data_IF_872358132258
#
_entry.id   IF_872358132258
#
_cell.length_a   1.000
_cell.length_b   1.000
_cell.length_c   1.000
_cell.angle_alpha   90.00
_cell.angle_beta   90.00
_cell.angle_gamma   90.00
#
_symmetry.space_group_name_H-M   'P 1'
#
loop_
_entity.id
_entity.type
_entity.pdbx_description
1 polymer ?
#
# COMPACT_ATOMS: atom_id res chain seq x y z
N UNK A 1 -46.52 -3.24 -44.28
CA UNK A 1 -44.83 -2.95 -43.62
C UNK A 1 -44.27 -2.26 -44.35
N UNK A 2 -44.34 -1.03 -43.65
CA UNK A 2 -43.76 0.46 -44.46
C UNK A 2 -43.56 1.45 -43.80
N UNK A 3 -43.71 1.33 -42.35
CA UNK A 3 -43.48 2.24 -41.26
C UNK A 3 -41.91 2.41 -40.21
N UNK A 4 -41.03 1.25 -40.19
CA UNK A 4 -40.31 0.98 -39.35
C UNK A 4 -38.70 1.93 -39.80
N UNK A 5 -38.74 2.75 -40.24
CA UNK A 5 -37.64 3.46 -41.03
C UNK A 5 -37.76 4.75 -40.62
N UNK A 6 -38.22 5.58 -40.36
CA UNK A 6 -38.39 6.88 -39.60
C UNK A 6 -37.78 7.16 -38.27
N UNK A 7 -38.46 6.14 -37.50
CA UNK A 7 -37.99 6.44 -35.74
C UNK A 7 -36.21 6.20 -35.28
N UNK A 8 -35.36 5.66 -36.53
CA UNK A 8 -33.95 5.45 -36.32
C UNK A 8 -33.24 6.95 -36.25
N UNK A 9 -33.29 7.53 -37.02
CA UNK A 9 -32.82 8.95 -36.92
C UNK A 9 -32.68 9.69 -36.34
N UNK A 10 -34.34 10.04 -35.70
CA UNK A 10 -34.43 11.21 -34.86
C UNK A 10 -33.61 10.59 -33.51
N UNK A 11 -33.29 9.59 -33.27
CA UNK A 11 -32.29 9.34 -32.08
C UNK A 11 -30.74 9.90 -32.26
N UNK A 12 -30.29 10.08 -33.47
CA UNK A 12 -28.88 9.49 -33.93
C UNK A 12 -28.64 11.29 -33.23
N UNK A 13 -29.76 12.21 -34.01
CA UNK A 13 -29.51 13.84 -34.14
C UNK A 13 -29.42 14.31 -32.96
N UNK A 14 -30.48 13.86 -31.85
CA UNK A 14 -30.33 14.47 -30.42
C UNK A 14 -29.10 14.08 -29.89
N UNK A 15 -28.43 12.90 -30.07
CA UNK A 15 -26.81 12.74 -29.57
C UNK A 15 -25.93 13.60 -30.07
N UNK A 16 -26.02 14.26 -31.54
CA UNK A 16 -24.90 14.80 -31.66
C UNK A 16 -25.36 16.53 -30.93
N UNK A 17 -26.24 17.07 -31.05
CA UNK A 17 -26.73 18.02 -29.79
C UNK A 17 -25.95 18.13 -29.00
N UNK A 18 -26.32 17.28 -28.27
CA UNK A 18 -25.57 17.11 -26.61
C UNK A 18 -23.81 17.49 -26.59
N UNK A 19 -23.30 17.06 -27.90
CA UNK A 19 -21.68 17.68 -27.74
C UNK A 19 -21.26 19.09 -28.21
N UNK A 20 -22.63 19.66 -29.11
CA UNK A 20 -21.85 21.05 -29.34
C UNK A 20 -22.07 22.35 -27.72
N UNK A 21 -22.95 21.88 -27.08
CA UNK A 21 -22.95 22.98 -26.26
C UNK A 21 -22.24 23.00 -24.87
N UNK A 22 -21.02 21.86 -24.80
CA UNK A 22 -20.06 22.23 -23.85
C UNK A 22 -18.69 22.41 -23.86
N UNK A 23 -18.46 23.19 -24.90
CA UNK A 23 -17.38 24.52 -25.12
C UNK A 23 -17.26 25.83 -24.15
N UNK A 24 -17.27 25.83 -23.03
CA UNK A 24 -17.29 27.16 -22.05
C UNK A 24 -15.46 27.36 -22.52
N UNK A 25 -14.87 28.54 -23.41
CA UNK A 25 -14.05 29.06 -23.22
C UNK A 25 -13.07 29.18 -22.37
N UNK A 26 -12.03 28.12 -21.78
CA UNK A 26 -10.94 28.04 -20.78
C UNK A 26 -10.98 29.61 -20.69
N UNK A 27 -11.42 30.29 -19.82
CA UNK A 27 -10.66 31.57 -19.15
C UNK A 27 -9.13 31.33 -18.26
N UNK A 28 -8.61 31.50 -18.87
CA UNK A 28 -7.07 31.48 -18.73
C UNK A 28 -7.02 32.52 -17.21
N UNK A 29 -7.20 32.10 -16.00
CA UNK A 29 -7.06 32.53 -14.99
C UNK A 29 -5.50 32.43 -14.84
N UNK A 30 -5.05 33.64 -14.36
CA UNK A 30 -3.32 34.40 -13.81
C UNK A 30 -3.07 32.99 -12.68
N UNK A 31 -1.83 32.23 -12.59
CA UNK A 31 -1.68 31.40 -11.81
C UNK A 31 -0.71 32.53 -10.80
N UNK A 32 -2.33 32.78 -9.81
CA UNK A 32 -1.57 33.18 -8.44
C UNK A 32 -1.05 32.30 -7.65
N UNK A 33 0.37 32.53 -7.71
CA UNK A 33 1.55 31.61 -7.13
C UNK A 33 1.15 31.81 -5.04
N UNK A 34 0.05 30.77 -5.24
CA UNK A 34 -0.21 30.06 -3.50
C UNK A 34 1.17 29.46 -3.51
N UNK A 35 1.92 30.25 -2.84
CA UNK A 35 2.90 29.66 -1.39
C UNK A 35 2.18 28.85 -0.50
N UNK A 36 1.73 27.54 -0.98
CA UNK A 36 1.74 26.43 -0.19
C UNK A 36 2.69 26.21 1.26
N UNK A 37 2.36 27.01 2.30
CA UNK A 37 3.18 27.00 3.41
C UNK A 37 2.56 25.84 4.17
N UNK A 38 2.90 24.34 3.14
CA UNK A 38 3.13 22.94 3.98
C UNK A 38 4.04 23.50 5.49
N UNK A 39 3.01 23.76 6.62
CA UNK A 39 3.15 23.93 7.92
C UNK A 39 3.33 22.36 7.93
N UNK A 40 4.92 21.89 8.05
CA UNK A 40 5.39 20.51 8.46
C UNK A 40 4.99 20.64 10.02
N UNK A 41 3.95 20.17 9.93
CA UNK A 41 3.61 19.58 11.63
C UNK A 41 4.88 18.40 12.24
N UNK A 42 5.85 18.65 12.11
CA UNK A 42 6.95 17.72 12.47
C UNK A 42 6.32 18.26 14.20
N UNK A 43 5.44 17.31 14.91
CA UNK A 43 5.35 16.80 16.00
C UNK A 43 6.54 15.73 16.14
N UNK A 44 7.17 16.47 16.50
CA UNK A 44 8.17 15.81 17.76
C UNK A 44 8.05 14.26 18.19
N UNK A 45 7.41 13.52 18.37
CA UNK A 45 7.03 12.25 18.66
C UNK A 45 8.46 12.21 19.21
N UNK A 46 8.70 12.24 20.46
CA UNK A 46 10.30 11.53 21.18
C UNK A 46 10.19 10.42 21.12
N UNK A 47 10.74 9.54 20.40
CA UNK A 47 10.56 8.22 20.38
C UNK A 47 11.62 7.27 21.25
N UNK A 48 10.67 7.11 22.72
CA UNK A 48 11.41 5.90 23.46
C UNK A 48 12.30 5.16 22.54
N UNK A 49 13.51 5.68 22.64
CA UNK A 49 14.98 5.03 22.14
C UNK A 49 14.76 3.74 22.02
N UNK A 50 13.95 2.67 22.43
CA UNK A 50 14.19 0.92 23.00
C UNK A 50 13.45 0.31 21.46
N UNK A 51 12.38 1.08 20.57
CA UNK A 51 11.69 0.21 20.02
C UNK A 51 12.45 -0.52 18.30
N UNK A 52 13.35 -1.05 18.22
CA UNK A 52 13.93 -1.21 17.15
C UNK A 52 14.59 -2.42 17.66
N UNK A 53 14.44 -3.20 15.98
CA UNK A 53 15.46 -4.31 16.42
C UNK A 53 16.35 -4.28 14.74
N UNK A 54 17.62 -4.97 15.35
CA UNK A 54 18.71 -4.37 14.88
C UNK A 54 18.69 -6.21 13.92
N UNK A 55 19.63 -6.97 12.86
CA UNK A 55 19.76 -7.58 12.58
C UNK A 55 21.00 -7.20 11.59
N UNK A 56 22.05 -7.59 11.61
CA UNK A 56 23.35 -7.52 10.59
C UNK A 56 23.95 -6.31 10.69
N UNK A 57 23.59 -5.39 11.11
CA UNK A 57 23.56 -3.71 11.43
C UNK A 57 22.55 -2.66 10.44
N UNK A 58 22.07 -3.49 9.86
CA UNK A 58 20.47 -2.63 9.76
C UNK A 58 19.23 -2.92 10.77
N UNK A 59 19.02 -1.55 11.21
CA UNK A 59 17.75 -1.42 12.27
C UNK A 59 16.31 -1.05 11.91
N UNK A 60 15.33 -2.03 12.31
CA UNK A 60 14.24 -1.83 11.73
C UNK A 60 13.44 -1.47 12.76
N UNK A 61 12.31 0.00 12.55
CA UNK A 61 11.41 0.36 13.45
C UNK A 61 10.08 -0.01 12.98
N UNK A 62 9.01 -0.19 14.01
CA UNK A 62 7.58 0.81 13.41
C UNK A 62 7.54 1.74 13.81
N UNK A 63 6.58 2.33 12.72
CA UNK A 63 6.43 3.80 12.39
C UNK A 63 4.94 3.80 12.69
N UNK A 64 4.42 4.34 13.46
CA UNK A 64 2.97 5.22 12.75
C UNK A 64 2.92 6.40 13.56
N UNK A 65 2.86 7.32 12.33
CA UNK A 65 2.42 9.00 12.79
C UNK A 65 1.32 9.09 13.63
N UNK A 66 0.46 8.68 13.46
CA UNK A 66 -0.85 9.12 14.32
C UNK A 66 -1.16 7.88 15.46
N UNK A 67 -1.47 7.80 16.25
CA UNK A 67 -1.44 7.16 17.59
C UNK A 67 -2.75 6.93 17.90
N UNK A 68 -3.96 7.80 17.98
CA UNK A 68 -5.20 7.96 18.72
C UNK A 68 -6.10 8.61 17.21
N UNK A 69 -6.37 6.97 16.94
CA UNK A 69 -7.06 7.19 15.43
C UNK A 69 -9.10 7.79 16.07
N UNK A 70 -9.29 7.78 15.56
CA UNK A 70 -11.17 8.55 15.62
C UNK A 70 -11.68 7.15 14.94
N UNK A 71 -12.51 6.31 15.52
CA UNK A 71 -13.24 5.28 14.89
C UNK A 71 -14.56 6.27 13.88
N UNK A 72 -14.19 5.49 12.46
CA UNK A 72 -15.12 6.49 11.45
C UNK A 72 -16.80 6.19 12.08
N UNK A 73 -17.61 7.08 11.71
CA UNK A 73 -19.57 6.89 11.94
C UNK A 73 -19.79 5.95 11.52
N UNK A 74 -20.54 4.84 12.02
CA UNK A 74 -21.24 4.28 11.20
C UNK A 74 -22.37 4.70 9.77
N UNK A 75 -21.68 4.98 8.96
CA UNK A 75 -22.20 5.84 7.94
C UNK A 75 -21.87 4.93 6.75
N UNK A 76 -22.49 5.13 5.28
CA UNK A 76 -21.90 4.40 4.14
C UNK A 76 -20.30 5.18 4.12
N UNK A 77 -19.54 4.38 3.26
CA UNK A 77 -18.12 4.90 2.83
C UNK A 77 -17.61 5.94 3.83
N UNK A 78 -17.93 6.10 5.08
CA UNK A 78 -17.03 6.63 6.15
C UNK A 78 -15.92 5.78 6.19
N UNK A 79 -14.61 6.25 6.73
CA UNK A 79 -13.44 6.27 6.89
C UNK A 79 -12.45 6.78 8.09
N UNK A 80 -11.49 6.12 7.86
CA UNK A 80 -10.87 7.09 9.21
C UNK A 80 -9.30 6.54 8.51
N UNK A 81 -8.22 7.01 7.50
CA UNK A 81 -7.72 6.78 6.89
C UNK A 81 -6.23 6.45 8.22
N UNK A 82 -4.71 5.49 7.58
CA UNK A 82 -4.40 5.60 8.99
C UNK A 82 -2.85 5.36 7.72
N UNK A 83 -1.90 5.77 8.27
CA UNK A 83 -0.32 5.51 7.82
C UNK A 83 0.55 4.57 9.05
N UNK A 84 0.71 3.55 8.52
CA UNK A 84 1.72 2.99 9.52
C UNK A 84 2.82 2.66 8.49
N UNK A 85 4.20 1.44 9.30
CA UNK A 85 4.83 1.49 8.09
C UNK A 85 6.51 0.98 8.98
N UNK A 86 7.44 0.96 8.51
CA UNK A 86 8.40 0.86 9.24
C UNK A 86 9.76 1.59 8.31
N UNK A 87 10.32 1.83 9.63
CA UNK A 87 11.76 2.69 9.46
C UNK A 87 12.76 1.90 8.93
N UNK A 88 13.23 1.63 7.85
CA UNK A 88 14.76 0.57 7.77
C UNK A 88 16.13 2.05 8.11
N UNK A 89 17.23 1.62 8.82
CA UNK A 89 18.13 2.10 8.71
C UNK A 89 19.62 1.34 8.90
N UNK A 90 20.52 1.56 7.59
CA UNK A 90 21.46 0.59 7.07
C UNK A 90 22.46 1.47 7.56
N UNK A 91 23.12 0.26 8.90
CA UNK A 91 24.57 0.74 9.91
C UNK A 91 25.58 0.03 9.24
N UNK A 92 25.24 -0.48 8.61
CA UNK A 92 26.61 -1.08 7.11
C UNK A 92 27.67 0.07 6.57
N UNK A 93 28.79 -0.78 6.54
CA UNK A 93 29.96 0.21 5.45
C UNK A 93 29.29 0.20 4.54
N UNK A 94 28.43 -1.26 3.61
CA UNK A 94 28.40 -1.08 2.34
C UNK A 94 26.61 -0.59 1.91
N UNK A 95 26.76 -0.15 0.91
CA UNK A 95 25.40 0.15 0.56
C UNK A 95 24.24 -1.20 0.48
N UNK A 96 23.24 -1.25 0.78
CA UNK A 96 22.60 -2.18 0.53
C UNK A 96 21.04 -2.00 0.30
N UNK A 97 20.14 -2.83 -0.83
CA UNK A 97 18.77 -2.33 -1.56
C UNK A 97 17.95 -2.77 -0.60
N UNK A 98 16.93 -1.96 -0.27
CA UNK A 98 15.58 -2.78 0.38
C UNK A 98 14.32 -2.82 -0.49
N UNK A 99 13.78 -3.47 -0.64
CA UNK A 99 12.21 -3.92 -1.38
C UNK A 99 11.11 -3.39 -0.67
N UNK A 100 10.53 -2.06 -1.05
CA UNK A 100 9.59 -1.50 -0.87
C UNK A 100 8.54 -2.08 -0.47
N UNK A 101 8.42 -3.84 -0.92
CA UNK A 101 6.74 -4.28 -0.80
C UNK A 101 6.72 -5.18 0.09
N UNK A 102 7.83 -5.43 1.21
CA UNK A 102 8.34 -6.46 2.01
C UNK A 102 7.04 -6.20 2.77
N UNK A 103 6.79 -4.56 3.28
CA UNK A 103 6.29 -4.81 4.66
C UNK A 103 5.01 -5.08 4.77
N UNK A 104 4.20 -5.91 6.30
CA UNK A 104 2.79 -6.11 6.36
C UNK A 104 2.61 -5.66 7.96
N UNK A 105 1.35 -5.05 7.90
CA UNK A 105 0.73 -4.98 9.95
C UNK A 105 0.83 -6.45 10.49
N UNK A 106 0.83 -6.62 11.88
CA UNK A 106 0.14 -7.55 12.47
C UNK A 106 -0.39 -6.68 13.93
N UNK A 107 -1.70 -6.79 13.89
CA UNK A 107 -2.56 -6.71 15.45
C UNK A 107 -2.36 -7.18 16.52
N UNK A 108 -2.33 -6.81 17.13
CA UNK A 108 -2.81 -7.56 18.68
C UNK A 108 -3.84 -6.50 19.69
N UNK A 109 -4.46 -7.37 20.49
CA UNK A 109 -5.25 -6.77 21.24
C UNK A 109 -3.98 -6.34 22.56
N UNK A 110 -4.96 -5.80 23.87
CA UNK A 110 -3.96 -5.27 25.04
C UNK A 110 -3.59 -6.90 26.04
N UNK A 111 -4.45 -7.84 25.56
CA UNK A 111 -4.01 -8.99 25.87
C UNK A 111 -3.52 -10.06 25.53
N UNK A 112 -2.50 -9.11 24.42
CA UNK A 112 -1.90 -10.06 23.24
C UNK A 112 -2.38 -11.11 22.43
N UNK A 113 -3.67 -11.05 22.57
CA UNK A 113 -4.76 -11.65 21.65
C UNK A 113 -4.55 -11.56 20.09
N UNK A 114 -3.64 -11.86 19.19
CA UNK A 114 -3.92 -11.70 17.50
C UNK A 114 -5.41 -10.91 17.22
N UNK A 115 -5.32 -9.74 16.40
CA UNK A 115 -6.51 -9.85 15.80
C UNK A 115 -6.58 -10.55 14.40
N UNK A 116 -8.11 -10.85 14.57
CA UNK A 116 -8.36 -11.94 13.27
C UNK A 116 -7.98 -11.24 11.89
N UNK A 117 -7.42 -12.18 10.97
CA UNK A 117 -6.74 -11.64 9.71
C UNK A 117 -7.35 -12.44 8.57
N UNK A 118 -7.59 -11.83 7.51
CA UNK A 118 -8.13 -12.44 6.03
C UNK A 118 -7.32 -11.98 5.15
N UNK A 119 -7.24 -12.54 3.90
CA UNK A 119 -6.32 -12.42 3.04
C UNK A 119 -4.90 -13.36 2.99
N UNK A 120 -3.85 -13.25 1.86
CA UNK A 120 -3.86 -12.11 1.07
C UNK A 120 -4.96 -12.66 0.07
N UNK A 121 -5.79 -11.91 -0.31
CA UNK A 121 -6.58 -11.98 -1.57
C UNK A 121 -5.91 -11.15 -2.68
N UNK A 122 -5.25 -11.84 -3.57
CA UNK A 122 -4.82 -11.38 -5.00
C UNK A 122 -5.53 -11.58 -6.35
N UNK A 123 -5.98 -10.43 -7.23
CA UNK A 123 -7.15 -10.54 -8.30
C UNK A 123 -5.44 -10.60 -9.54
N UNK A 124 -4.76 -9.98 -9.11
CA UNK A 124 -3.01 -9.98 -10.10
C UNK A 124 -2.40 -9.84 -8.94
N UNK A 125 -0.80 -10.35 -9.89
CA UNK A 125 0.29 -10.30 -8.74
C UNK A 125 1.20 -9.33 -9.83
N UNK A 126 1.14 -8.18 -8.93
CA UNK A 126 2.21 -6.92 -9.78
C UNK A 126 3.71 -7.40 -9.25
N UNK A 127 4.64 -7.65 -10.50
CA UNK A 127 6.06 -7.26 -10.01
C UNK A 127 6.35 -5.76 -9.49
N UNK A 128 7.30 -6.16 -8.60
CA UNK A 128 8.08 -4.81 -8.75
C UNK A 128 9.15 -4.38 -9.27
N UNK A 129 8.83 -3.32 -9.19
CA UNK A 129 9.74 -2.56 -10.54
C UNK A 129 10.97 -1.74 -9.81
N UNK A 130 12.12 -1.81 -10.45
CA UNK A 130 13.45 -0.95 -10.08
C UNK A 130 13.43 0.41 -8.90
N UNK A 131 12.03 1.27 -8.85
CA UNK A 131 11.38 2.48 -8.34
C UNK A 131 10.98 1.90 -7.29
N UNK A 132 10.55 0.67 -6.77
CA UNK A 132 10.27 -0.60 -5.35
C UNK A 132 11.77 -0.75 -4.63
N UNK A 133 12.80 -0.45 -5.26
CA UNK A 133 14.02 -0.98 -4.62
C UNK A 133 14.83 0.82 -4.55
N UNK A 134 14.60 0.64 -2.92
CA UNK A 134 15.77 1.64 -2.17
C UNK A 134 16.71 1.59 -2.29
N UNK A 135 17.72 2.28 -2.44
CA UNK A 135 19.02 1.87 -2.44
C UNK A 135 19.59 2.63 -1.07
N UNK A 136 19.99 2.13 0.24
CA UNK A 136 20.73 2.65 1.16
C UNK A 136 22.22 2.98 1.30
N UNK A 137 22.79 4.03 1.79
CA UNK A 137 23.99 4.28 1.86
C UNK A 137 24.42 3.96 3.26
N UNK A 138 25.59 3.90 3.84
CA UNK A 138 25.85 3.66 5.91
C UNK A 138 25.36 5.04 6.38
N UNK A 139 24.58 4.65 7.45
CA UNK A 139 23.60 5.67 8.19
C UNK A 139 22.52 6.17 7.43
N UNK A 140 22.14 6.36 6.38
CA UNK A 140 20.60 6.85 5.71
C UNK A 140 19.89 5.40 6.11
N UNK A 141 18.49 6.11 6.17
CA UNK A 141 17.12 5.65 6.69
C UNK A 141 16.38 5.88 5.69
N UNK A 142 15.09 5.13 5.40
CA UNK A 142 14.12 5.57 4.95
C UNK A 142 13.10 4.98 6.09
N UNK A 143 11.84 5.56 5.94
CA UNK A 143 10.53 5.41 5.95
C UNK A 143 9.66 4.53 4.98
N UNK A 144 8.97 3.26 5.03
CA UNK A 144 8.27 2.71 4.24
C UNK A 144 6.87 2.84 5.47
N UNK A 145 6.48 4.26 4.58
CA UNK A 145 4.70 4.32 5.15
C UNK A 145 3.59 3.12 4.19
N UNK A 146 3.02 2.35 4.86
CA UNK A 146 1.34 1.85 4.26
C UNK A 146 0.21 2.20 4.42
N UNK A 147 -0.60 2.83 3.54
CA UNK A 147 -1.80 3.54 3.69
C UNK A 147 -3.05 2.42 4.16
N UNK A 148 -3.44 2.55 4.95
CA UNK A 148 -4.96 1.77 5.20
C UNK A 148 -5.91 2.44 5.67
N UNK A 149 -7.36 1.77 6.28
CA UNK A 149 -7.99 3.01 6.33
C UNK A 149 -8.70 1.44 7.37
N UNK A 150 -9.77 2.40 8.60
CA UNK A 150 -10.63 1.51 9.42
C UNK A 150 -12.11 2.27 8.68
N UNK A 151 -13.20 0.53 8.40
CA UNK A 151 -14.51 1.38 7.85
C UNK A 151 -15.20 0.25 8.39
N UNK A 152 -16.36 0.55 8.59
CA UNK A 152 -17.77 -0.12 8.67
C UNK A 152 -18.41 -1.42 7.91
N UNK A 153 -18.16 -2.51 8.14
CA UNK A 153 -19.16 -3.31 7.09
C UNK A 153 -19.22 -4.29 7.99
N UNK A 154 -20.85 -4.77 7.33
CA UNK A 154 -21.25 -5.50 8.24
C UNK A 154 -21.80 -5.61 9.61
N UNK A 155 -21.91 -4.16 10.13
CA UNK A 155 -21.86 -3.99 11.75
C UNK A 155 -20.14 -4.17 12.49
N UNK A 156 -18.97 -4.72 11.45
CA UNK A 156 -18.19 -4.87 12.14
C UNK A 156 -17.08 -3.42 11.79
N UNK A 157 -16.37 -3.35 12.27
CA UNK A 157 -15.32 -2.63 12.65
C UNK A 157 -13.61 -3.35 11.72
N UNK A 158 -13.42 -2.89 10.14
CA UNK A 158 -12.33 -3.51 9.80
C UNK A 158 -11.56 -2.77 9.16
N UNK A 159 -10.04 -3.19 9.59
CA UNK A 159 -8.77 -1.95 9.03
C UNK A 159 -8.83 -3.08 7.64
N UNK A 160 -8.35 -2.03 6.71
CA UNK A 160 -8.29 -2.39 5.33
C UNK A 160 -6.78 -1.91 4.72
N UNK A 161 -6.19 -2.33 4.23
CA UNK A 161 -4.96 -2.43 3.36
C UNK A 161 -4.57 -2.51 1.72
N UNK A 162 -3.80 -2.12 0.56
CA UNK A 162 -3.87 -2.86 0.32
C UNK A 162 -1.96 -2.40 0.09
N UNK A 163 -1.51 -3.38 -0.10
CA UNK A 163 -0.06 -3.51 -0.73
C UNK A 163 -0.08 -3.35 -2.09
N UNK A 164 1.20 -2.71 -2.25
CA UNK A 164 1.97 -2.29 -4.07
C UNK A 164 1.89 -3.34 -5.07
N UNK A 165 1.94 -4.73 -4.44
CA UNK A 165 1.83 -5.94 -5.00
C UNK A 165 0.02 -6.22 -5.50
N UNK A 166 -0.72 -5.34 -5.55
CA UNK A 166 -2.22 -5.63 -5.48
C UNK A 166 -2.57 -7.05 -4.47
N UNK A 167 -2.21 -7.04 -3.44
CA UNK A 167 -2.62 -8.15 -2.40
C UNK A 167 -3.43 -7.06 -1.73
N UNK A 168 -4.53 -8.00 -1.40
CA UNK A 168 -5.61 -6.85 -0.36
C UNK A 168 -5.56 -7.62 1.23
N UNK A 169 -5.84 -7.21 2.22
CA UNK A 169 -5.56 -7.32 3.55
C UNK A 169 -6.96 -6.96 4.08
N UNK A 170 -7.75 -7.57 5.59
CA UNK A 170 -8.44 -7.46 5.69
C UNK A 170 -7.88 -7.67 7.27
N UNK A 171 -8.21 -7.16 8.67
CA UNK A 171 -8.32 -7.43 9.87
C UNK A 171 -10.00 -6.85 10.29
N UNK A 172 -10.18 -7.62 11.49
CA UNK A 172 -11.80 -7.60 11.49
C UNK A 172 -11.71 -7.44 13.26
N UNK A 173 -13.39 -7.22 13.89
CA UNK A 173 -13.13 -7.03 14.94
C UNK A 173 -12.58 -6.49 15.90
N UNK A 174 -12.16 -4.83 15.56
CA UNK A 174 -11.86 -4.16 16.01
C UNK A 174 -13.17 -3.20 17.51
N UNK A 175 -12.52 -3.20 17.98
CA UNK A 175 -13.17 -2.13 19.47
C UNK A 175 -12.79 -0.59 19.64
N UNK A 176 -13.78 0.00 20.14
CA UNK A 176 -12.48 1.43 21.11
C UNK A 176 -12.06 0.69 22.08
N UNK A 177 -10.25 0.80 21.71
CA UNK A 177 -9.43 0.46 22.99
C UNK A 177 -7.88 1.21 22.48
N UNK A 178 -6.90 0.28 22.93
CA UNK A 178 -5.88 0.25 23.18
C UNK A 178 -4.98 -1.20 22.65
N UNK A 179 -4.45 -0.82 21.05
CA UNK A 179 -4.03 -2.29 20.34
C UNK A 179 -2.76 -1.80 20.26
N UNK A 180 -1.68 -2.93 19.74
CA UNK A 180 -0.54 -2.81 19.45
C UNK A 180 -0.25 -3.11 18.12
N UNK A 181 0.58 -2.72 17.33
CA UNK A 181 0.69 -3.03 15.80
C UNK A 181 2.40 -3.04 15.82
N UNK A 182 2.55 -4.47 15.20
CA UNK A 182 3.74 -4.28 15.16
C UNK A 182 4.00 -4.71 13.32
N UNK A 183 5.30 -4.21 12.25
CA UNK A 183 5.55 -4.39 11.25
C UNK A 183 6.80 -5.46 11.09
N UNK A 184 6.40 -6.58 10.21
CA UNK A 184 6.62 -7.86 9.59
C UNK A 184 7.14 -7.38 7.98
N UNK A 185 8.46 -7.16 8.18
CA UNK A 185 9.27 -6.79 6.68
C UNK A 185 9.83 -8.78 6.24
N UNK A 186 9.65 -8.83 5.50
CA UNK A 186 9.47 -10.13 4.72
C UNK A 186 10.44 -9.73 2.81
N UNK A 187 11.42 -10.42 2.76
CA UNK A 187 12.47 -10.15 1.66
C UNK A 187 12.80 -11.71 1.36
N UNK A 188 11.88 -12.51 0.54
CA UNK A 188 12.54 -13.82 0.07
C UNK A 188 13.52 -14.08 -1.22
N UNK A 189 13.71 -12.70 -1.50
CA UNK A 189 14.20 -13.15 -3.02
C UNK A 189 16.01 -12.40 -2.74
N UNK A 190 16.52 -12.88 -3.13
CA UNK A 190 18.07 -13.21 -2.62
C UNK A 190 18.71 -12.17 -4.42
N UNK A 191 17.82 -12.23 -5.24
CA UNK A 191 17.85 -11.41 -6.74
C UNK A 191 16.55 -11.43 -7.54
N UNK A 192 16.31 -10.26 -7.65
CA UNK A 192 14.95 -10.02 -8.46
C UNK A 192 14.99 -10.80 -9.19
N UNK A 193 15.89 -11.06 -10.76
CA UNK A 193 15.97 -12.04 -11.87
C UNK A 193 14.70 -13.19 -11.08
N UNK A 194 14.53 -13.63 -10.01
CA UNK A 194 14.51 -15.21 -9.63
C UNK A 194 12.34 -15.08 -9.27
N UNK A 195 12.34 -13.53 -8.81
CA UNK A 195 10.86 -13.32 -8.51
C UNK A 195 10.24 -12.97 -10.34
N UNK A 196 10.64 -12.39 -10.95
CA UNK A 196 9.93 -12.55 -12.78
C UNK A 196 9.50 -13.58 -12.91
N UNK A 197 9.98 -15.00 -12.28
CA UNK A 197 9.90 -16.04 -13.38
C UNK A 197 8.79 -17.10 -12.78
N UNK A 198 7.64 -16.76 -11.86
CA UNK A 198 6.62 -17.53 -11.80
C UNK A 198 7.20 -18.43 -10.81
N UNK A 199 7.98 -18.43 -9.38
CA UNK A 199 7.99 -19.49 -8.33
C UNK A 199 6.59 -19.46 -7.91
N UNK A 200 5.25 -20.59 -8.88
CA UNK A 200 5.47 -21.77 -8.13
C UNK A 200 4.51 -21.81 -6.59
N UNK A 201 4.58 -20.90 -5.68
CA UNK A 201 3.84 -21.36 -4.58
C UNK A 201 2.74 -21.21 -4.44
N UNK A 202 1.96 -19.56 -4.91
CA UNK A 202 0.59 -19.45 -4.77
C UNK A 202 -0.19 -19.85 -6.65
N UNK A 203 0.39 -20.12 -7.54
CA UNK A 203 0.23 -20.19 -8.50
C UNK A 203 -1.03 -21.69 -8.52
N UNK A 204 -1.79 -21.85 -8.17
CA UNK A 204 -2.78 -22.75 -8.27
C UNK A 204 -3.70 -22.89 -9.25
N UNK A 205 -3.37 -21.79 -9.88
CA UNK A 205 -4.28 -21.95 -11.45
C UNK A 205 -3.12 -22.59 -12.43
N UNK A 206 -3.82 -23.65 -13.25
CA UNK A 206 -3.22 -24.44 -14.49
C UNK A 206 -2.90 -23.09 -15.49
N UNK A 207 -1.59 -22.78 -15.77
CA UNK A 207 -1.21 -21.76 -16.83
C UNK A 207 -2.05 -22.19 -18.20
N UNK A 208 -3.19 -21.77 -18.46
CA UNK A 208 -3.43 -21.94 -19.64
C UNK A 208 -2.63 -21.75 -20.48
N UNK A 209 -2.00 -22.42 -21.52
CA UNK A 209 -0.87 -22.26 -22.76
C UNK A 209 -1.53 -21.20 -23.62
N UNK A 210 -1.30 -20.12 -23.36
CA UNK A 210 -1.75 -19.01 -23.96
C UNK A 210 -0.46 -19.39 -25.28
N UNK A 211 -1.09 -19.21 -26.61
CA UNK A 211 0.08 -19.17 -27.85
C UNK A 211 0.72 -18.03 -27.56
N UNK A 212 2.33 -18.56 -27.69
CA UNK A 212 3.34 -18.04 -27.99
C UNK A 212 3.44 -17.00 -29.38
N UNK A 213 2.83 -15.72 -28.96
CA UNK A 213 3.27 -14.99 -30.30
C UNK A 213 4.03 -13.76 -29.53
N UNK A 214 5.18 -13.49 -30.27
CA UNK A 214 6.40 -12.70 -30.40
C UNK A 214 6.46 -11.91 -29.24
N UNK A 215 6.25 -12.31 -28.34
CA UNK A 215 7.18 -10.97 -27.01
C UNK A 215 8.24 -11.50 -27.14
N UNK A 216 9.13 -10.72 -26.73
CA UNK A 216 10.35 -10.18 -26.88
C UNK A 216 10.27 -10.46 -25.53
N UNK A 217 11.78 -11.29 -25.10
CA UNK A 217 12.13 -11.51 -23.58
C UNK A 217 12.19 -10.85 -22.56
N UNK A 218 11.26 -10.51 -21.73
CA UNK A 218 11.06 -10.00 -20.90
C UNK A 218 13.02 -9.29 -20.61
N UNK A 219 13.17 -7.99 -19.89
CA UNK A 219 14.27 -7.37 -19.94
C UNK A 219 14.14 -7.90 -18.52
N UNK A 220 15.76 -8.64 -18.15
CA UNK A 220 15.97 -9.24 -16.59
C UNK A 220 16.37 -8.40 -16.01
N UNK A 221 16.04 -7.34 -14.82
CA UNK A 221 16.35 -6.83 -14.21
C UNK A 221 17.23 -7.31 -13.01
N UNK A 222 18.62 -7.24 -13.18
CA UNK A 222 19.71 -7.26 -11.54
C UNK A 222 19.76 -6.06 -11.07
N UNK A 223 19.41 -6.85 -9.41
CA UNK A 223 19.40 -5.75 -8.03
C UNK A 223 20.69 -6.16 -7.40
N UNK A 224 21.72 -6.10 -6.97
CA UNK A 224 22.56 -6.49 -6.47
C UNK A 224 22.27 -6.16 -5.20
N UNK A 225 22.81 -6.63 -3.97
CA UNK A 225 23.16 -6.42 -2.29
C UNK A 225 21.44 -6.30 -1.85
N UNK A 226 20.62 -6.52 -2.47
CA UNK A 226 19.71 -6.72 -1.77
C UNK A 226 19.44 -7.63 -0.79
N UNK A 227 19.10 -6.80 0.87
CA UNK A 227 18.32 -7.32 1.58
C UNK A 227 17.53 -8.21 1.83
N UNK A 228 17.54 -9.52 2.33
CA UNK A 228 17.03 -10.91 2.09
C UNK A 228 16.85 -11.15 3.64
N UNK A 229 15.07 -10.96 3.88
CA UNK A 229 15.30 -11.60 5.13
C UNK A 229 13.68 -11.73 6.10
N UNK A 230 13.69 -12.59 7.09
CA UNK A 230 12.22 -11.61 8.05
C UNK A 230 12.73 -10.99 8.84
N UNK A 231 12.22 -10.00 9.40
CA UNK A 231 12.02 -9.38 10.22
C UNK A 231 10.90 -9.31 11.47
N UNK A 232 10.56 -9.31 12.43
CA UNK A 232 9.04 -8.63 12.91
C UNK A 232 9.84 -7.62 13.84
N UNK A 233 9.06 -6.48 13.54
CA UNK A 233 9.32 -5.13 14.26
C UNK A 233 9.14 -5.24 15.96
N UNK A 234 9.30 -4.34 17.06
CA UNK A 234 8.77 -4.45 18.29
C UNK A 234 7.31 -4.16 18.29
N UNK A 235 6.56 -3.65 18.98
CA UNK A 235 4.94 -3.72 19.06
C UNK A 235 4.91 -2.22 19.32
N UNK A 236 4.11 -1.26 18.83
CA UNK A 236 3.83 0.12 18.83
C UNK A 236 2.43 0.15 19.46
N UNK A 237 2.03 0.74 20.27
CA UNK A 237 0.81 1.05 20.63
C UNK A 237 -0.07 2.27 20.17
N UNK A 238 -1.22 2.07 19.83
CA UNK A 238 -2.00 3.03 19.74
C UNK A 238 -3.67 2.50 20.19
N UNK A 239 -4.20 3.91 20.05
CA UNK A 239 -5.68 4.14 20.54
C UNK A 239 -6.57 3.78 19.31
N UNK A 240 -7.58 3.34 19.23
CA UNK A 240 -9.08 3.51 18.64
C UNK A 240 -10.05 4.06 19.66
N UNK A 241 -10.38 5.17 19.78
CA UNK A 241 -11.48 6.43 20.00
C UNK A 241 -12.57 6.64 19.45
N UNK A 242 -13.97 6.48 19.83
CA UNK A 242 -15.39 6.87 19.36
C UNK A 242 -15.18 8.34 19.51
#
# INVERSE_FOLDING_TARGET
MRHSKAVGLAVILIFIGIIVLSHTPIKVMAHEKIEAEKVAYMSSFKSNSNNTVQVDQIQFETVMPERVLRIPPKLSNAKTQVQFGIRITNNRAKPCNFLLFAARPEFFKLNKQKVSQFGPIANRSASPELSDFKLLLSGESVNFLVEGYFEWFKNELKFKFMRKDATYWWYGNFESGTYSINVIYENPYPAWEQASWGDGIISLMPMRKLPRNNYLPPEILKIEDVWVGEIFTLPLEFRLIQ
#
